data_IF_579114449663
#
_entry.id   IF_579114449663
#
_cell.length_a   1.000
_cell.length_b   1.000
_cell.length_c   1.000
_cell.angle_alpha   90.00
_cell.angle_beta   90.00
_cell.angle_gamma   90.00
#
_symmetry.space_group_name_H-M   'P 1'
#
loop_
_entity.id
_entity.type
_entity.pdbx_description
1 polymer ?
#
# COMPACT_ATOMS: atom_id res chain seq x y z
N UNK A 1 12.85 1.20 -5.06
CA UNK A 1 12.07 2.42 -4.21
C UNK A 1 13.08 2.42 -3.35
N UNK A 2 12.74 4.08 -3.26
CA UNK A 2 14.23 5.09 -2.23
C UNK A 2 13.61 5.30 -0.99
N UNK A 3 13.92 4.79 0.25
CA UNK A 3 13.58 5.02 1.82
C UNK A 3 13.38 6.41 1.88
N UNK A 4 14.43 7.19 1.24
CA UNK A 4 14.76 8.73 1.41
C UNK A 4 13.45 9.45 0.83
N UNK A 5 13.16 8.85 -0.16
CA UNK A 5 11.54 9.54 -0.92
C UNK A 5 10.42 9.02 0.07
N UNK A 6 9.94 8.12 0.34
CA UNK A 6 9.35 7.84 0.76
C UNK A 6 9.34 8.61 2.89
N UNK A 7 10.48 8.60 3.43
CA UNK A 7 10.31 8.94 4.24
C UNK A 7 10.19 10.60 3.92
N UNK A 8 10.48 11.11 2.87
CA UNK A 8 10.18 12.76 2.64
C UNK A 8 8.48 12.91 2.62
N UNK A 9 7.78 12.01 1.64
CA UNK A 9 6.62 12.04 1.79
C UNK A 9 6.03 11.41 2.86
N UNK A 10 6.00 11.16 3.98
CA UNK A 10 5.56 10.84 5.23
C UNK A 10 5.78 11.92 6.05
N UNK A 11 6.95 12.64 6.24
CA UNK A 11 6.72 13.84 6.70
C UNK A 11 6.19 14.95 6.56
N UNK A 12 5.84 14.86 5.06
CA UNK A 12 4.73 16.02 4.31
C UNK A 12 3.18 15.85 4.58
N UNK A 13 2.78 14.52 4.78
CA UNK A 13 1.71 14.35 5.11
C UNK A 13 1.86 14.15 6.72
N UNK A 14 2.58 13.73 7.47
CA UNK A 14 2.84 14.42 9.16
C UNK A 14 2.54 15.61 9.33
N UNK A 15 3.28 16.41 8.70
CA UNK A 15 3.59 17.65 9.55
C UNK A 15 2.51 18.39 8.92
N UNK A 16 1.91 18.38 7.56
CA UNK A 16 1.01 19.26 6.68
C UNK A 16 -0.19 19.03 6.38
N UNK A 17 -0.52 17.40 7.35
CA UNK A 17 -1.73 16.56 7.22
C UNK A 17 -2.68 16.57 5.65
N UNK A 18 -3.83 17.35 5.78
CA UNK A 18 -4.47 16.66 4.58
C UNK A 18 -4.59 17.91 3.54
N UNK A 19 -3.83 18.65 4.10
CA UNK A 19 -3.74 20.42 2.83
C UNK A 19 -3.34 20.01 1.76
N UNK A 20 -2.33 18.71 1.68
CA UNK A 20 -1.62 18.50 0.01
C UNK A 20 -2.26 17.15 -0.59
N UNK A 21 -3.11 16.94 0.08
CA UNK A 21 -3.85 15.26 -0.04
C UNK A 21 -4.36 15.56 -1.57
N UNK A 22 -5.38 16.06 -2.37
CA UNK A 22 -6.04 16.13 -2.98
C UNK A 22 -4.67 16.39 -4.29
N UNK A 23 -4.28 17.41 -4.50
CA UNK A 23 -2.75 17.45 -5.32
C UNK A 23 -2.02 16.30 -5.19
N UNK A 24 -1.91 15.31 -4.55
CA UNK A 24 -1.10 14.21 -4.03
C UNK A 24 -2.01 13.14 -4.47
N UNK A 25 -3.06 12.85 -4.42
CA UNK A 25 -4.35 12.18 -4.65
C UNK A 25 -4.45 12.15 -6.53
N UNK A 26 -4.11 13.28 -6.95
CA UNK A 26 -4.21 13.94 -8.47
C UNK A 26 -2.80 13.38 -9.12
N UNK A 27 -1.80 13.73 -8.58
CA UNK A 27 -0.81 13.26 -9.06
C UNK A 27 -0.36 11.79 -8.73
N UNK A 28 -0.65 10.87 -8.08
CA UNK A 28 -1.04 9.50 -7.97
C UNK A 28 -1.73 8.70 -8.73
N UNK A 29 -2.54 9.49 -8.89
CA UNK A 29 -3.67 8.77 -10.60
C UNK A 29 -3.09 8.68 -11.63
N UNK A 30 -2.29 10.09 -11.77
CA UNK A 30 -1.52 10.15 -12.88
C UNK A 30 -0.17 9.46 -13.11
N UNK A 31 0.35 9.06 -12.40
CA UNK A 31 0.96 8.20 -12.28
C UNK A 31 0.65 6.21 -11.84
N UNK A 32 -0.39 6.42 -11.42
CA UNK A 32 -0.63 4.98 -11.94
C UNK A 32 -1.25 4.17 -13.40
N UNK A 33 -1.92 5.24 -14.05
CA UNK A 33 -2.38 5.37 -15.17
C UNK A 33 -0.77 5.29 -15.96
N UNK A 34 0.42 5.55 -15.87
CA UNK A 34 1.41 5.19 -16.80
C UNK A 34 2.04 3.88 -16.51
N UNK A 35 1.91 3.05 -17.39
CA UNK A 35 2.75 1.85 -17.09
C UNK A 35 4.16 1.37 -17.15
N UNK A 36 4.87 2.48 -16.78
CA UNK A 36 6.74 2.84 -16.67
C UNK A 36 7.04 2.45 -15.48
N UNK A 37 7.99 1.77 -15.23
CA UNK A 37 8.84 1.71 -14.33
C UNK A 37 8.90 2.82 -13.29
N UNK A 38 9.54 3.45 -13.81
CA UNK A 38 9.64 4.76 -12.70
C UNK A 38 8.49 5.38 -11.94
N UNK A 39 7.27 5.21 -12.88
CA UNK A 39 6.04 5.99 -12.30
C UNK A 39 5.34 4.93 -11.25
N UNK A 40 5.50 3.61 -11.39
CA UNK A 40 5.04 2.50 -10.47
C UNK A 40 6.33 2.78 -8.80
N UNK A 41 7.78 2.80 -9.26
CA UNK A 41 8.64 3.23 -8.24
C UNK A 41 8.20 4.53 -7.47
N UNK A 42 7.82 5.63 -7.80
CA UNK A 42 7.12 7.06 -7.45
C UNK A 42 5.71 6.62 -6.90
N UNK A 43 5.32 5.65 -7.50
CA UNK A 43 3.76 5.35 -6.81
C UNK A 43 3.93 4.86 -5.45
N UNK A 44 5.01 3.99 -5.56
CA UNK A 44 4.71 2.99 -4.42
C UNK A 44 5.66 3.51 -3.27
N UNK A 45 6.67 4.67 -3.49
CA UNK A 45 6.80 5.57 -2.26
C UNK A 45 5.97 6.48 -2.08
N UNK A 46 4.86 7.14 -2.79
CA UNK A 46 4.25 7.99 -2.22
C UNK A 46 3.32 7.03 -1.45
N UNK A 47 2.69 6.34 -1.83
CA UNK A 47 1.38 5.40 -0.82
C UNK A 47 2.43 4.53 0.28
N UNK A 48 3.85 4.73 0.25
CA UNK A 48 4.30 4.73 1.51
C UNK A 48 4.27 5.68 2.45
N UNK A 49 4.30 6.72 1.96
CA UNK A 49 4.65 7.94 2.61
C UNK A 49 3.39 8.40 3.43
N UNK A 50 2.12 8.05 2.28
CA UNK A 50 0.70 8.25 2.63
C UNK A 50 0.15 7.97 3.75
N UNK A 51 0.43 6.12 3.46
CA UNK A 51 -0.32 5.53 4.49
C UNK A 51 -0.13 5.45 5.63
N UNK A 52 1.95 5.43 5.87
CA UNK A 52 2.36 5.94 7.59
C UNK A 52 1.91 7.43 8.01
N UNK A 53 2.10 8.59 6.88
CA UNK A 53 1.97 9.85 7.88
C UNK A 53 0.22 10.00 7.90
N UNK A 54 -0.39 9.60 7.52
CA UNK A 54 -1.88 9.92 7.61
C UNK A 54 -2.23 8.97 9.31
N UNK A 55 -1.55 7.99 9.62
CA UNK A 55 -1.44 7.48 11.15
C UNK A 55 -2.27 7.86 12.17
N UNK A 56 -2.14 9.39 12.10
CA UNK A 56 -2.43 10.46 13.28
C UNK A 56 -4.05 10.94 12.44
N UNK A 57 -4.61 10.74 11.76
CA UNK A 57 -5.72 12.16 11.05
C UNK A 57 -6.71 11.51 11.59
N UNK A 58 -7.62 12.10 11.61
CA UNK A 58 -9.03 11.71 12.21
C UNK A 58 -9.53 10.53 11.60
N UNK A 59 -10.40 10.04 12.13
CA UNK A 59 -10.82 8.55 11.81
C UNK A 59 -11.79 8.95 10.44
N UNK A 60 -12.40 9.84 10.18
CA UNK A 60 -13.41 9.93 9.10
C UNK A 60 -12.52 10.64 7.93
N UNK A 61 -11.37 11.08 8.05
CA UNK A 61 -10.69 11.82 6.71
C UNK A 61 -9.85 10.31 6.44
N UNK A 62 -9.09 9.44 7.14
CA UNK A 62 -8.35 8.47 6.80
C UNK A 62 -9.25 7.93 5.94
N UNK A 63 -10.36 7.12 6.70
CA UNK A 63 -11.37 5.92 5.95
C UNK A 63 -11.91 6.18 4.55
N UNK A 64 -11.72 7.79 3.84
CA UNK A 64 -11.99 8.44 2.61
C UNK A 64 -10.74 8.19 1.56
N UNK A 65 -9.44 8.10 2.39
CA UNK A 65 -7.91 7.83 2.03
C UNK A 65 -8.03 6.77 1.65
N UNK A 66 -8.16 6.26 2.50
CA UNK A 66 -8.26 4.36 2.69
C UNK A 66 -8.89 3.63 1.41
N UNK A 67 -10.20 3.88 1.47
CA UNK A 67 -11.31 3.58 1.00
C UNK A 67 -10.80 3.98 -1.04
N UNK A 68 -10.14 5.14 -1.22
CA UNK A 68 -9.55 5.63 -2.15
C UNK A 68 -8.65 4.73 -2.88
N UNK A 69 -7.55 4.61 -2.22
CA UNK A 69 -6.36 3.51 -1.34
C UNK A 69 -6.61 2.07 -2.47
N UNK A 70 -7.95 1.41 -1.00
CA UNK A 70 -7.92 0.27 -1.50
C UNK A 70 -8.87 0.10 -3.06
N UNK A 71 -9.51 1.06 -3.83
CA UNK A 71 -10.04 0.19 -5.02
C UNK A 71 -8.39 0.82 -5.73
N UNK A 72 -7.79 1.61 -6.11
CA UNK A 72 -7.03 2.01 -6.89
C UNK A 72 -5.49 1.10 -6.60
N UNK A 73 -5.13 0.58 -5.75
CA UNK A 73 -4.00 -0.38 -5.65
C UNK A 73 -5.02 -1.86 -5.43
N UNK A 74 -5.47 -2.00 -5.70
CA UNK A 74 -6.42 -3.32 -6.55
C UNK A 74 -6.40 -3.35 -7.59
N UNK A 75 -6.82 -2.68 -8.64
CA UNK A 75 -6.48 -2.55 -9.88
C UNK A 75 -5.45 -2.32 -10.08
N UNK A 76 -4.41 -1.85 -9.59
CA UNK A 76 -2.80 -1.69 -10.14
C UNK A 76 -2.32 -3.14 -9.35
N UNK A 77 -2.82 -3.73 -8.88
CA UNK A 77 -2.30 -5.17 -8.22
C UNK A 77 -2.51 -6.76 -9.22
N UNK A 78 -3.29 -6.04 -9.66
CA UNK A 78 -4.65 -7.32 -10.94
C UNK A 78 -3.32 -6.90 -11.78
N UNK A 79 -2.98 -5.83 -12.18
CA UNK A 79 -1.80 -5.62 -13.81
C UNK A 79 -0.58 -5.67 -13.37
N UNK A 80 -0.59 -6.13 -11.90
CA UNK A 80 1.33 -5.63 -11.51
C UNK A 80 2.32 -6.59 -12.99
N UNK A 81 3.00 -6.51 -13.04
CA UNK A 81 3.95 -6.81 -13.92
C UNK A 81 5.66 -7.17 -12.56
N UNK A 82 5.88 -8.41 -12.64
CA UNK A 82 7.16 -8.83 -11.94
C UNK A 82 8.43 -7.75 -12.25
N UNK A 83 8.33 -6.40 -13.21
CA UNK A 83 9.72 -5.91 -13.03
C UNK A 83 9.47 -4.53 -11.71
N UNK A 84 7.77 -4.28 -11.66
CA UNK A 84 7.46 -3.20 -10.16
C UNK A 84 6.81 -3.97 -9.47
N UNK A 85 6.99 -5.16 -9.16
CA UNK A 85 6.75 -6.29 -7.70
C UNK A 85 7.66 -5.59 -6.44
N UNK A 86 9.07 -5.68 -6.95
CA UNK A 86 9.49 -5.57 -5.87
C UNK A 86 9.72 -3.90 -5.47
N UNK A 87 9.28 -3.23 -6.12
CA UNK A 87 8.94 -2.05 -5.75
C UNK A 87 8.12 -1.69 -4.81
N UNK A 88 7.03 -2.63 -5.22
CA UNK A 88 5.64 -2.63 -4.45
C UNK A 88 6.06 -3.38 -2.62
N UNK A 89 6.83 -4.43 -3.10
CA UNK A 89 6.56 -5.52 -2.03
C UNK A 89 7.56 -4.85 -0.84
N UNK A 90 8.47 -3.70 -1.06
CA UNK A 90 9.16 -2.97 -0.63
C UNK A 90 8.37 -1.92 0.87
N UNK A 91 7.89 -1.09 -0.46
CA UNK A 91 6.49 -0.28 0.05
C UNK A 91 5.71 -0.72 1.31
N UNK A 92 5.44 -2.25 0.60
CA UNK A 92 3.87 -2.99 1.57
C UNK A 92 5.09 -3.51 2.94
N UNK A 93 6.22 -4.09 2.98
CA UNK A 93 7.17 -3.99 4.00
C UNK A 93 7.36 -3.00 5.10
N UNK A 94 7.95 -1.97 4.43
CA UNK A 94 7.93 -0.72 4.89
C UNK A 94 6.43 0.09 5.37
N UNK A 95 5.80 -0.41 5.18
CA UNK A 95 4.01 -0.15 5.59
C UNK A 95 3.73 -0.98 6.64
N UNK A 96 4.01 -2.20 5.96
CA UNK A 96 3.79 -2.94 7.55
C UNK A 96 4.39 -3.02 9.11
N UNK A 97 5.79 -2.62 8.79
CA UNK A 97 6.77 -2.62 10.12
C UNK A 97 6.47 -1.47 10.87
N UNK A 98 6.26 0.08 9.91
CA UNK A 98 6.25 1.01 10.42
C UNK A 98 4.16 1.67 11.42
N UNK A 99 3.49 1.05 10.37
CA UNK A 99 2.14 0.99 11.39
C UNK A 99 1.84 0.20 12.47
N UNK A 100 0.87 0.36 12.93
CA UNK A 100 0.13 -0.15 13.73
C UNK A 100 -0.77 -1.26 13.44
N UNK A 101 -0.91 -2.42 13.32
CA UNK A 101 -2.25 -3.48 12.47
C UNK A 101 -3.57 -3.05 12.46
N UNK A 102 -3.87 -2.06 13.24
CA UNK A 102 -5.52 -1.75 13.61
C UNK A 102 -5.72 -0.68 12.23
N UNK A 103 -4.37 0.41 12.17
CA UNK A 103 -4.44 1.26 11.35
C UNK A 103 -4.62 1.06 9.78
N UNK A 104 -3.54 -0.57 9.24
CA UNK A 104 -3.48 -1.20 8.18
C UNK A 104 -4.01 -2.61 7.80
N UNK A 105 -5.31 -2.43 9.15
CA UNK A 105 -6.38 -3.66 8.60
C UNK A 105 -7.09 -4.05 6.73
N UNK A 106 -7.16 -2.70 6.61
CA UNK A 106 -8.22 -2.33 4.91
C UNK A 106 -6.88 -2.80 4.63
N UNK A 107 -5.66 -2.69 4.33
CA UNK A 107 -4.80 -3.47 3.50
C UNK A 107 -4.61 -4.74 3.28
N UNK A 108 -4.67 -5.11 4.75
CA UNK A 108 -4.17 -6.96 4.62
C UNK A 108 -5.17 -7.54 4.30
N UNK A 109 -6.53 -6.77 4.67
CA UNK A 109 -7.65 -7.74 4.21
C UNK A 109 -7.94 -7.32 2.24
N UNK A 110 -7.54 -6.15 1.82
CA UNK A 110 -7.34 -5.99 0.62
C UNK A 110 -6.15 -6.89 -0.26
N UNK A 111 -4.96 -7.21 1.03
CA UNK A 111 -3.96 -8.26 0.10
C UNK A 111 -4.69 -9.88 0.19
N UNK A 112 -5.15 -10.14 0.89
CA UNK A 112 -6.16 -11.21 1.18
C UNK A 112 -7.06 -11.32 0.08
N UNK A 113 -7.78 -10.30 -0.25
CA UNK A 113 -8.94 -10.64 -1.17
C UNK A 113 -8.41 -10.38 -2.72
N UNK A 114 -6.94 -9.92 -2.87
CA UNK A 114 -6.30 -10.20 -4.22
C UNK A 114 -6.37 -11.22 -4.13
N UNK A 115 -5.07 -12.00 -3.03
CA UNK A 115 -4.43 -13.37 -3.30
C UNK A 115 -5.25 -14.85 -3.58
N UNK A 116 -6.61 -14.33 -2.98
CA UNK A 116 -7.88 -15.57 -3.45
C UNK A 116 -8.37 -15.11 -4.42
N UNK A 117 -8.72 -13.98 -5.49
CA UNK A 117 -9.11 -14.16 -6.78
C UNK A 117 -8.32 -15.07 -7.51
N UNK A 118 -9.17 -15.86 -8.16
CA UNK A 118 -9.01 -16.74 -9.22
C UNK A 118 -8.43 -16.01 -10.29
N UNK A 119 -7.47 -16.18 -11.19
CA UNK A 119 -6.82 -16.07 -12.75
C UNK A 119 -6.29 -17.52 -13.26
N UNK A 120 -5.81 -17.41 -14.01
CA UNK A 120 -5.39 -18.24 -14.79
C UNK A 120 -4.05 -18.11 -15.36
N UNK A 121 -3.60 -17.03 -15.58
CA UNK A 121 -2.15 -16.78 -15.04
C UNK A 121 -1.04 -17.04 -13.92
N UNK A 122 -0.48 -18.39 -13.81
CA UNK A 122 0.21 -18.73 -12.63
C UNK A 122 1.24 -17.14 -12.24
N UNK A 123 1.74 -16.48 -13.27
CA UNK A 123 2.51 -15.25 -12.66
C UNK A 123 2.04 -13.85 -11.86
N UNK A 124 0.78 -13.86 -12.44
CA UNK A 124 -0.28 -12.96 -11.43
C UNK A 124 -0.11 -13.71 -9.96
N UNK A 125 -0.64 -15.07 -10.02
CA UNK A 125 -0.80 -15.71 -8.41
C UNK A 125 0.65 -15.62 -7.81
N UNK A 126 1.51 -15.67 -8.56
CA UNK A 126 2.86 -15.40 -7.59
C UNK A 126 3.16 -14.09 -7.01
N UNK A 127 3.17 -13.13 -8.11
CA UNK A 127 3.01 -11.20 -7.73
C UNK A 127 2.02 -11.37 -6.61
N UNK A 128 0.67 -11.71 -6.31
CA UNK A 128 -0.46 -11.14 -5.81
C UNK A 128 0.31 -11.46 -4.21
N UNK A 129 0.67 -13.03 -3.99
CA UNK A 129 1.05 -14.05 -3.21
C UNK A 129 2.69 -13.48 -2.74
N UNK A 130 3.10 -12.21 -3.56
CA UNK A 130 4.32 -12.26 -3.12
C UNK A 130 4.33 -10.50 -2.56
N UNK A 131 3.44 -9.97 -2.53
CA UNK A 131 3.06 -8.79 -2.31
C UNK A 131 2.38 -9.50 -0.88
N UNK A 132 1.60 -9.86 -0.40
CA UNK A 132 1.09 -10.58 0.79
C UNK A 132 2.08 -11.05 2.02
N UNK A 133 2.78 -11.27 1.21
CA UNK A 133 4.24 -11.93 1.37
C UNK A 133 5.31 -10.66 2.30
N UNK A 134 5.16 -10.29 1.24
CA UNK A 134 6.16 -8.89 1.83
C UNK A 134 5.76 -8.02 2.94
N UNK A 135 4.22 -7.79 2.80
CA UNK A 135 3.97 -7.13 3.97
C UNK A 135 3.81 -7.67 5.64
N UNK A 136 3.89 -9.45 5.58
CA UNK A 136 3.45 -10.40 6.17
C UNK A 136 4.88 -10.52 7.05
N UNK A 137 5.51 -10.69 6.45
CA UNK A 137 7.17 -11.06 7.01
C UNK A 137 7.17 -9.68 7.83
N UNK A 138 6.91 -8.63 8.10
CA UNK A 138 7.00 -7.63 9.01
C UNK A 138 5.93 -7.48 10.44
N UNK A 139 4.77 -8.39 10.20
CA UNK A 139 3.92 -8.54 11.68
C UNK A 139 4.62 -10.20 12.32
N UNK A 140 5.35 -9.28 13.35
CA UNK A 140 5.93 -10.88 13.86
C UNK A 140 5.12 -11.55 14.49
N UNK A 141 5.03 -12.99 14.58
CA UNK A 141 3.95 -13.76 15.27
C UNK A 141 2.93 -13.22 16.62
N UNK A 142 3.14 -12.60 17.09
CA UNK A 142 2.13 -12.46 18.07
C UNK A 142 0.95 -11.39 17.62
N UNK A 143 1.07 -11.30 16.30
CA UNK A 143 -0.19 -10.35 15.69
C UNK A 143 -0.97 -11.08 14.60
N UNK A 144 -0.54 -12.47 14.35
CA UNK A 144 -1.36 -13.19 13.80
C UNK A 144 -2.39 -13.34 14.62
N UNK A 145 -2.55 -13.98 16.09
CA UNK A 145 -3.84 -14.77 16.35
C UNK A 145 -5.01 -12.95 16.73
N UNK A 146 -4.87 -12.12 16.58
CA UNK A 146 -5.82 -10.60 16.49
C UNK A 146 -6.38 -10.66 15.36
N UNK A 147 -6.09 -10.95 13.82
CA UNK A 147 -6.28 -10.39 12.59
C UNK A 147 -6.57 -11.95 12.16
N UNK A 148 -6.50 -12.70 12.53
CA UNK A 148 -7.31 -14.22 11.87
C UNK A 148 -7.92 -14.50 12.56
N UNK A 149 -9.14 -14.24 14.13
CA UNK A 149 -9.73 -13.80 14.44
C UNK A 149 -11.01 -12.77 14.26
N UNK A 150 -11.13 -11.76 13.45
CA UNK A 150 -12.03 -10.71 12.88
C UNK A 150 -12.53 -10.74 11.86
N UNK A 151 -11.78 -11.55 11.18
CA UNK A 151 -12.46 -12.36 9.70
C UNK A 151 -13.39 -13.06 9.81
#
# INVERSE_FOLDING_TARGET
>A
FDPVNSSLFYRIFRGFNDILLQEFIAMLDKVLNIAHESHHRLASELVTGMVCGSKLWRHAKVRKVQEWLEKRLTDTFLELTPEVEKNWGTALATIFGSCEPRTIAWLVEMLFRLARRPTEISTQIKTRLYLLQSGLNQVGFHYCWNVIWIA
#
